data_IF_510669717088
#
_entry.id   IF_510669717088
#
_cell.length_a   1.000
_cell.length_b   1.000
_cell.length_c   1.000
_cell.angle_alpha   90.00
_cell.angle_beta   90.00
_cell.angle_gamma   90.00
#
_symmetry.space_group_name_H-M   'P 1'
#
loop_
_entity.id
_entity.type
_entity.pdbx_description
1 polymer ?
#
# COMPACT_ATOMS: atom_id res chain seq x y z
N UNK A 1 -45.66 10.38 -13.49
CA UNK A 1 -44.25 9.59 -15.03
C UNK A 1 -42.74 9.58 -14.28
N UNK A 2 -42.21 8.39 -13.67
CA UNK A 2 -41.13 8.33 -13.08
C UNK A 2 -40.08 7.56 -14.21
N UNK A 3 -39.18 8.50 -14.43
CA UNK A 3 -38.04 8.06 -15.53
C UNK A 3 -37.17 7.41 -14.28
N UNK A 4 -36.91 5.87 -14.29
CA UNK A 4 -35.71 5.51 -13.98
C UNK A 4 -34.64 5.83 -14.68
N UNK A 5 -33.94 6.32 -13.29
CA UNK A 5 -32.03 6.42 -13.93
C UNK A 5 -31.84 4.87 -14.26
N UNK A 6 -31.42 4.94 -15.32
CA UNK A 6 -30.60 3.21 -15.99
C UNK A 6 -29.01 3.08 -14.85
N UNK A 7 -29.52 2.26 -14.26
CA UNK A 7 -27.97 1.57 -13.43
C UNK A 7 -26.98 1.80 -14.36
N UNK A 8 -25.92 2.01 -14.36
CA UNK A 8 -24.90 1.89 -14.64
C UNK A 8 -23.72 0.79 -14.75
N UNK A 9 -24.49 -0.20 -15.93
CA UNK A 9 -24.01 -1.87 -15.68
C UNK A 9 -22.17 -1.52 -15.85
N UNK A 10 -21.66 -1.36 -14.50
CA UNK A 10 -20.10 -1.94 -14.28
C UNK A 10 -20.24 -3.54 -15.28
N UNK A 11 -20.09 -2.74 -16.61
CA UNK A 11 -19.22 -4.27 -17.45
C UNK A 11 -17.96 -4.55 -17.13
N UNK A 12 -18.00 -5.38 -15.90
CA UNK A 12 -17.24 -5.95 -15.91
C UNK A 12 -16.17 -6.73 -17.31
N UNK A 13 -15.78 -5.88 -18.13
CA UNK A 13 -15.03 -6.93 -19.75
C UNK A 13 -14.07 -7.77 -18.37
N UNK A 14 -14.37 -8.93 -18.28
CA UNK A 14 -13.52 -10.28 -18.44
C UNK A 14 -13.16 -10.74 -19.77
N UNK A 15 -12.33 -10.00 -20.48
CA UNK A 15 -11.44 -10.78 -21.30
C UNK A 15 -9.98 -10.59 -21.58
N UNK A 16 -9.26 -11.07 -21.05
CA UNK A 16 -7.39 -10.76 -21.01
C UNK A 16 -6.67 -11.49 -20.38
N UNK A 17 -6.22 -12.57 -21.24
CA UNK A 17 -4.80 -13.41 -20.44
C UNK A 17 -4.06 -12.47 -20.07
N UNK A 18 -4.15 -12.13 -18.14
CA UNK A 18 -2.69 -11.25 -17.94
C UNK A 18 -2.13 -12.76 -17.06
N UNK A 19 -1.42 -13.47 -18.28
CA UNK A 19 -0.03 -14.10 -17.96
C UNK A 19 0.95 -13.24 -17.25
N UNK A 20 1.13 -12.39 -16.56
CA UNK A 20 2.01 -11.57 -15.98
C UNK A 20 2.03 -12.32 -14.32
N UNK A 21 2.91 -13.28 -14.54
CA UNK A 21 3.06 -14.13 -13.03
C UNK A 21 3.99 -13.00 -13.14
N UNK A 22 3.97 -11.69 -11.62
CA UNK A 22 4.95 -11.12 -10.92
C UNK A 22 5.82 -11.61 -10.38
N UNK A 23 6.73 -12.24 -11.00
CA UNK A 23 8.02 -12.66 -10.39
C UNK A 23 8.54 -11.80 -9.73
N UNK A 24 8.67 -12.42 -8.52
CA UNK A 24 10.54 -11.26 -7.25
C UNK A 24 11.68 -11.41 -8.78
N UNK A 25 12.32 -10.33 -8.91
CA UNK A 25 13.35 -10.13 -9.42
C UNK A 25 14.14 -9.48 -8.78
N UNK A 26 15.63 -9.48 -9.05
CA UNK A 26 16.51 -8.63 -8.52
C UNK A 26 16.36 -7.62 -8.80
N UNK A 27 16.67 -6.96 -9.72
CA UNK A 27 15.56 -5.17 -10.24
C UNK A 27 14.89 -4.69 -9.36
N UNK A 28 13.38 -5.57 -9.22
CA UNK A 28 12.41 -5.09 -8.27
C UNK A 28 12.35 -5.03 -6.73
N UNK A 29 13.63 -5.90 -6.33
CA UNK A 29 14.41 -6.15 -4.93
C UNK A 29 15.25 -4.83 -4.58
N UNK A 30 15.94 -4.37 -6.03
CA UNK A 30 17.15 -3.40 -5.60
C UNK A 30 16.39 -1.56 -5.37
N UNK A 31 15.38 -1.93 -6.35
CA UNK A 31 14.37 -0.27 -6.41
C UNK A 31 13.44 -0.32 -5.02
N UNK A 32 13.20 -1.57 -4.38
CA UNK A 32 12.79 -1.69 -2.94
C UNK A 32 12.98 -1.24 -2.06
N UNK A 33 14.65 -1.58 -2.55
CA UNK A 33 15.23 -1.47 -1.29
C UNK A 33 15.89 0.16 -1.34
N UNK A 34 16.50 0.12 -1.91
CA UNK A 34 16.57 2.02 -2.50
C UNK A 34 15.47 3.08 -1.58
N UNK A 35 14.11 2.57 -2.21
CA UNK A 35 13.14 3.05 -1.39
C UNK A 35 12.90 2.83 0.40
N UNK A 36 13.18 1.70 0.81
CA UNK A 36 13.53 1.42 2.19
C UNK A 36 14.41 2.18 2.84
N UNK A 37 15.92 2.33 1.83
CA UNK A 37 17.17 3.20 2.89
C UNK A 37 16.55 4.61 3.25
N UNK A 38 15.69 5.06 1.86
CA UNK A 38 14.95 6.75 1.88
C UNK A 38 14.09 6.60 3.53
N UNK A 39 13.11 5.88 3.42
CA UNK A 39 12.08 5.62 4.33
C UNK A 39 12.32 5.22 6.25
N UNK A 40 13.68 4.50 5.93
CA UNK A 40 14.51 4.36 6.96
C UNK A 40 15.84 4.89 7.40
N UNK A 41 15.96 5.59 6.49
CA UNK A 41 17.27 6.40 6.91
C UNK A 41 17.32 7.59 8.13
N UNK A 42 16.51 7.68 9.18
CA UNK A 42 16.51 8.22 10.51
C UNK A 42 16.24 7.01 11.34
N UNK A 43 16.18 5.85 11.18
CA UNK A 43 15.78 4.87 12.47
C UNK A 43 17.22 4.75 13.39
N UNK A 44 17.16 4.48 14.81
CA UNK A 44 18.17 4.63 15.36
C UNK A 44 19.07 3.70 15.33
N UNK A 45 20.27 3.64 15.58
CA UNK A 45 21.41 2.35 15.42
C UNK A 45 21.02 1.10 15.53
N UNK A 46 20.44 1.18 16.64
CA UNK A 46 19.97 -0.52 16.73
C UNK A 46 18.60 -0.91 15.88
N UNK A 47 18.26 0.09 15.04
CA UNK A 47 17.49 -0.61 13.85
C UNK A 47 17.64 -2.11 13.18
N UNK A 48 17.54 -2.85 12.98
CA UNK A 48 17.50 -4.37 11.78
C UNK A 48 17.56 -3.94 10.37
N UNK A 49 16.99 -2.36 9.84
CA UNK A 49 17.57 -1.64 8.80
C UNK A 49 19.09 -2.02 8.61
N UNK A 50 20.16 -1.55 9.77
CA UNK A 50 21.08 -1.31 9.25
C UNK A 50 21.95 -2.81 9.38
N UNK A 51 21.65 -3.87 9.52
CA UNK A 51 22.19 -5.15 9.54
C UNK A 51 21.69 -5.78 8.17
N UNK A 52 20.43 -5.44 7.90
CA UNK A 52 20.01 -5.48 6.19
C UNK A 52 20.85 -4.78 5.74
N UNK A 53 20.92 -3.75 5.18
CA UNK A 53 21.84 -2.60 4.48
C UNK A 53 23.51 -3.11 4.65
N UNK A 54 23.84 -3.63 5.58
CA UNK A 54 25.31 -4.02 5.78
C UNK A 54 25.47 -5.46 5.09
N UNK A 55 24.34 -6.28 5.16
CA UNK A 55 24.45 -7.47 4.32
C UNK A 55 23.46 -7.62 3.15
N UNK A 56 23.20 -6.63 2.52
CA UNK A 56 22.33 -6.68 1.62
C UNK A 56 22.65 -7.45 0.72
N UNK A 57 23.61 -7.74 -0.03
CA UNK A 57 24.21 -9.03 -1.05
C UNK A 57 23.41 -10.19 -0.53
N UNK A 58 23.86 -10.41 0.55
CA UNK A 58 23.68 -11.92 1.01
C UNK A 58 22.19 -11.93 1.48
N UNK A 59 21.42 -11.27 2.15
CA UNK A 59 19.83 -10.79 2.54
C UNK A 59 19.08 -10.92 1.38
N UNK A 60 19.42 -10.08 0.07
CA UNK A 60 18.74 -10.37 -1.51
C UNK A 60 18.45 -11.51 -1.59
N UNK A 61 19.72 -12.51 -2.00
CA UNK A 61 19.97 -13.18 -2.46
C UNK A 61 18.91 -14.70 -1.58
N UNK A 62 19.29 -14.58 -0.38
CA UNK A 62 18.34 -15.25 0.76
C UNK A 62 16.76 -15.25 0.64
N UNK A 63 16.54 -13.84 0.27
CA UNK A 63 15.25 -13.31 0.61
C UNK A 63 14.56 -13.59 -1.02
N UNK A 64 15.11 -13.47 -1.87
CA UNK A 64 14.67 -13.80 -3.52
C UNK A 64 14.33 -15.22 -3.09
N UNK A 65 15.43 -16.01 -3.23
CA UNK A 65 15.15 -17.22 -3.24
C UNK A 65 13.87 -17.42 -2.28
N UNK A 66 13.80 -17.80 -1.15
CA UNK A 66 12.54 -17.73 -0.48
C UNK A 66 11.01 -17.49 -1.02
N UNK A 67 11.27 -16.01 -1.57
CA UNK A 67 9.75 -15.32 -2.65
C UNK A 67 9.55 -16.02 -3.32
N UNK A 68 10.08 -16.53 -4.33
CA UNK A 68 10.14 -17.01 -5.70
C UNK A 68 9.81 -18.56 -5.51
N UNK A 69 10.36 -19.80 -4.33
CA UNK A 69 9.86 -20.68 -3.44
C UNK A 69 8.61 -20.77 -2.93
N UNK A 70 8.00 -19.96 -2.34
CA UNK A 70 7.07 -19.40 -1.48
C UNK A 70 7.37 -20.06 -0.11
N UNK A 71 8.03 -19.63 0.25
CA UNK A 71 9.07 -20.16 1.70
C UNK A 71 9.15 -19.39 2.25
N UNK A 72 9.15 -17.99 2.03
CA UNK A 72 9.03 -16.36 2.64
C UNK A 72 7.99 -17.00 3.87
N UNK A 73 8.51 -16.37 5.05
CA UNK A 73 7.65 -15.96 6.26
C UNK A 73 8.12 -14.70 6.19
N UNK A 74 6.88 -14.37 7.04
CA UNK A 74 6.49 -12.56 7.73
C UNK A 74 7.23 -13.11 9.60
N UNK A 75 8.09 -11.84 9.83
CA UNK A 75 8.37 -11.95 11.49
C UNK A 75 6.74 -11.46 12.29
N UNK A 76 7.00 -11.36 13.27
CA UNK A 76 6.10 -11.20 14.15
C UNK A 76 6.44 -9.44 13.99
N UNK A 77 5.21 -8.39 13.82
CA UNK A 77 5.82 -7.04 14.13
C UNK A 77 6.57 -6.56 15.42
N UNK A 78 7.31 -5.95 15.51
CA UNK A 78 7.78 -4.95 16.67
C UNK A 78 6.68 -4.24 17.10
N UNK A 79 6.62 -3.98 18.17
CA UNK A 79 6.16 -2.42 18.83
C UNK A 79 7.33 -1.68 19.16
N UNK A 80 7.24 -0.46 18.80
CA UNK A 80 7.92 0.58 18.95
C UNK A 80 7.86 2.09 19.76
N UNK A 81 8.33 2.07 20.66
CA UNK A 81 7.63 3.21 21.03
C UNK A 81 8.01 4.52 20.60
N UNK A 82 7.09 5.46 20.15
CA UNK A 82 7.81 6.59 19.18
C UNK A 82 7.98 7.69 20.49
N UNK A 83 8.81 8.96 20.36
CA UNK A 83 9.40 9.92 21.49
C UNK A 83 8.03 10.75 22.51
N UNK A 84 6.78 10.36 21.46
CA UNK A 84 5.55 10.84 22.36
C UNK A 84 5.10 10.11 22.92
N UNK A 85 5.55 9.17 23.37
CA UNK A 85 4.59 7.97 23.88
C UNK A 85 3.96 6.73 23.44
N UNK A 86 3.51 7.07 21.74
CA UNK A 86 2.98 6.12 21.07
C UNK A 86 3.27 5.12 21.21
N UNK A 87 3.01 3.66 20.94
CA UNK A 87 3.17 2.52 20.72
C UNK A 87 2.71 2.16 19.35
N UNK A 88 4.14 2.05 17.91
CA UNK A 88 3.43 1.60 16.75
C UNK A 88 4.12 0.14 16.59
N UNK A 89 3.19 -0.38 15.46
CA UNK A 89 3.87 -1.62 15.30
C UNK A 89 4.05 -1.30 13.71
N UNK A 90 5.18 -2.35 14.06
CA UNK A 90 6.53 -1.90 12.85
C UNK A 90 6.97 -2.93 12.33
N UNK A 91 7.07 -3.38 11.29
CA UNK A 91 7.81 -4.54 10.20
C UNK A 91 9.13 -4.62 10.40
N UNK A 92 9.76 -5.86 10.21
CA UNK A 92 11.12 -5.95 10.39
C UNK A 92 11.48 -5.71 9.02
N UNK A 93 13.10 -4.97 8.70
CA UNK A 93 13.17 -4.19 7.56
C UNK A 93 13.09 -5.31 6.30
N UNK A 94 13.43 -6.79 6.61
CA UNK A 94 13.08 -7.24 5.65
C UNK A 94 11.90 -7.76 4.78
N UNK A 95 11.10 -7.93 5.91
CA UNK A 95 9.62 -7.82 5.84
C UNK A 95 8.90 -6.62 4.93
N UNK A 96 9.22 -5.09 5.29
CA UNK A 96 8.62 -4.40 4.71
C UNK A 96 8.93 -4.28 3.42
N UNK A 97 10.60 -4.66 3.00
CA UNK A 97 11.02 -5.14 1.67
C UNK A 97 10.25 -5.93 0.67
N UNK A 98 9.88 -6.79 1.08
CA UNK A 98 8.94 -7.67 0.89
C UNK A 98 7.50 -7.30 0.56
N UNK A 99 7.02 -6.50 1.45
CA UNK A 99 5.86 -6.04 1.41
C UNK A 99 5.62 -4.64 0.15
N UNK A 100 6.70 -4.06 0.45
CA UNK A 100 7.29 -3.03 -0.75
C UNK A 100 7.16 -3.82 -2.35
N UNK A 101 8.01 -4.95 -2.66
CA UNK A 101 7.89 -5.75 -3.63
C UNK A 101 6.54 -5.75 -3.71
N UNK A 102 5.75 -6.71 -2.89
CA UNK A 102 4.25 -7.02 -3.51
C UNK A 102 3.32 -6.14 -3.84
N UNK A 103 3.36 -4.81 -3.10
CA UNK A 103 2.79 -3.42 -3.49
C UNK A 103 2.99 -3.26 -4.81
N UNK A 104 4.09 -3.54 -5.33
CA UNK A 104 4.79 -2.29 -7.02
C UNK A 104 4.23 -3.62 -7.50
N UNK A 105 4.29 -5.41 -7.40
CA UNK A 105 3.14 -6.15 -8.32
C UNK A 105 2.15 -5.53 -8.10
N UNK A 106 1.79 -5.94 -6.94
CA UNK A 106 -0.25 -6.06 -7.05
C UNK A 106 -0.84 -4.50 -7.97
N UNK A 107 0.34 -3.45 -7.57
CA UNK A 107 -0.20 -1.84 -8.09
C UNK A 107 -0.72 -1.93 -9.48
N UNK A 108 0.18 -3.19 -10.25
CA UNK A 108 -0.22 -3.23 -11.90
C UNK A 108 -1.37 -4.14 -11.82
N UNK A 109 -1.71 -4.62 -11.08
CA UNK A 109 -2.84 -6.00 -11.22
C UNK A 109 -4.21 -5.58 -10.53
N UNK A 110 -4.09 -4.52 -9.38
CA UNK A 110 -5.30 -3.86 -8.85
C UNK A 110 -5.64 -2.76 -9.37
N UNK A 111 -6.71 -2.80 -9.69
CA UNK A 111 -7.20 -1.21 -9.95
C UNK A 111 -7.60 -0.01 -8.69
N UNK A 112 -6.76 0.53 -8.96
CA UNK A 112 -7.85 1.40 -7.59
C UNK A 112 -8.27 3.18 -8.04
N UNK A 113 -9.59 2.94 -7.63
CA UNK A 113 -10.39 3.95 -8.13
C UNK A 113 -9.69 5.10 -7.67
N UNK A 114 -9.96 6.24 -9.10
CA UNK A 114 -9.54 7.76 -8.51
C UNK A 114 -10.09 8.33 -7.62
N UNK A 115 -11.22 8.08 -6.77
CA UNK A 115 -12.17 8.18 -5.75
C UNK A 115 -11.53 8.19 -4.50
N UNK A 116 -10.21 7.01 -4.28
CA UNK A 116 -9.76 6.25 -3.37
C UNK A 116 -8.24 7.61 -3.27
N UNK A 117 -9.11 8.98 -2.23
CA UNK A 117 -8.41 9.91 -2.36
C UNK A 117 -7.07 10.07 -1.06
N UNK A 118 -7.08 8.74 -0.27
CA UNK A 118 -6.06 8.81 0.35
C UNK A 118 -4.63 8.17 -0.35
N UNK A 119 -4.94 7.65 -1.65
CA UNK A 119 -3.36 7.26 -2.29
C UNK A 119 -3.17 8.51 -3.04
N UNK A 120 -1.60 8.38 -3.01
CA UNK A 120 -0.94 9.48 -3.74
C UNK A 120 -1.21 10.34 -5.18
N UNK A 121 -1.78 11.50 -5.08
CA UNK A 121 -2.03 11.64 -6.53
C UNK A 121 -3.55 11.89 -6.89
N UNK A 122 -4.28 11.52 -5.90
CA UNK A 122 -5.92 11.20 -6.07
C UNK A 122 -6.59 12.45 -5.38
N UNK A 123 -5.65 13.95 -5.07
CA UNK A 123 -6.07 15.29 -4.29
C UNK A 123 -6.36 14.85 -2.66
N UNK A 124 -6.34 13.30 -1.94
CA UNK A 124 -5.73 13.66 -0.43
C UNK A 124 -7.13 14.23 0.44
N UNK A 125 -7.25 13.97 1.51
CA UNK A 125 -8.21 14.59 2.53
C UNK A 125 -8.75 15.92 2.62
N UNK A 126 -7.89 17.02 2.26
CA UNK A 126 -8.52 17.99 2.00
C UNK A 126 -8.86 18.50 0.92
N UNK A 127 -8.57 18.06 -0.08
CA UNK A 127 -9.01 18.51 -1.55
C UNK A 127 -10.44 17.37 -1.22
N UNK A 128 -10.65 16.42 -0.59
CA UNK A 128 -12.17 15.33 -0.21
C UNK A 128 -13.42 16.18 0.48
N UNK A 129 -13.01 16.90 1.72
CA UNK A 129 -13.15 17.87 2.44
C UNK A 129 -14.05 19.19 1.87
N UNK A 130 -13.25 19.96 1.00
CA UNK A 130 -13.49 21.20 0.31
C UNK A 130 -14.50 20.51 -1.33
N UNK A 131 -14.36 19.32 -1.97
CA UNK A 131 -15.33 18.55 -2.62
C UNK A 131 -16.95 18.77 -1.81
N UNK A 132 -16.24 17.85 -1.26
CA UNK A 132 -18.58 17.37 -0.15
C UNK A 132 -18.82 18.64 0.12
N UNK A 133 -17.84 19.52 0.86
CA UNK A 133 -18.27 20.75 1.46
C UNK A 133 -19.26 21.67 -0.22
N UNK A 134 -18.91 21.88 -1.18
CA UNK A 134 -19.15 22.48 -2.45
C UNK A 134 -20.48 21.50 -2.75
N UNK A 135 -20.52 19.63 -2.97
CA UNK A 135 -21.32 19.38 -3.58
C UNK A 135 -22.70 19.67 -2.31
N UNK A 136 -22.72 19.74 -1.06
CA UNK A 136 -23.83 19.74 -0.32
C UNK A 136 -24.34 21.17 -0.75
N UNK A 137 -23.72 22.36 -0.72
CA UNK A 137 -23.63 23.43 -1.01
C UNK A 137 -24.79 23.52 -2.68
N UNK A 138 -24.66 22.88 -3.54
CA UNK A 138 -25.17 22.65 -4.59
C UNK A 138 -26.43 22.50 -4.64
N UNK A 139 -27.23 21.38 -3.29
CA UNK A 139 -28.40 21.39 -3.26
C UNK A 139 -28.47 19.78 -3.81
N UNK A 140 -27.66 19.84 -5.13
CA UNK A 140 -28.17 18.22 -5.91
C UNK A 140 -27.81 16.64 -4.92
N UNK A 141 -26.76 17.08 -3.56
CA UNK A 141 -26.63 16.09 -2.88
C UNK A 141 -26.64 16.37 -1.28
N UNK A 142 -28.54 16.67 -1.51
CA UNK A 142 -28.49 17.38 0.57
C UNK A 142 -28.09 16.32 1.80
N UNK A 143 -27.95 14.94 1.04
CA UNK A 143 -27.74 13.71 2.29
C UNK A 143 -26.50 13.29 2.09
N UNK A 144 -26.16 13.21 3.15
CA UNK A 144 -24.58 12.17 3.30
C UNK A 144 -24.93 11.12 3.76
N UNK A 145 -24.66 10.17 3.51
CA UNK A 145 -24.30 9.01 4.47
C UNK A 145 -22.79 8.35 4.89
N UNK A 146 -22.73 8.37 6.20
CA UNK A 146 -21.10 7.95 6.99
C UNK A 146 -21.11 6.99 7.17
N UNK A 147 -20.09 5.72 6.75
CA UNK A 147 -19.97 4.90 6.60
C UNK A 147 -18.41 5.07 7.38
N UNK A 148 -18.39 3.80 8.54
CA UNK A 148 -16.92 3.97 9.24
C UNK A 148 -16.54 2.60 9.44
N UNK A 149 -15.12 2.11 9.40
CA UNK A 149 -14.71 0.92 9.68
C UNK A 149 -14.00 0.35 11.07
N UNK A 150 -14.25 0.56 11.86
CA UNK A 150 -13.46 -0.10 13.16
C UNK A 150 -12.23 -1.08 13.02
N UNK A 151 -11.51 -0.40 13.23
CA UNK A 151 -10.50 -1.57 13.37
C UNK A 151 -9.97 -1.86 11.98
N UNK A 152 -9.86 -0.94 10.75
CA UNK A 152 -9.53 -1.56 9.34
C UNK A 152 -8.49 -2.40 9.15
N UNK A 153 -7.74 -2.42 10.02
CA UNK A 153 -6.07 -3.10 10.16
C UNK A 153 -6.23 -4.01 12.18
#
# INVERSE_FOLDING_TARGET
MTRRVPAGRITQRASGSASCRGRFTVALMNESFVWLCKTRCHFPPDADIWHLRFHWQRERARILVALNAGTYRFSAMRLVTTAGGEKRAVWDAADALVLRCMTRLLEQLLPVSVLCEHVRGHGGGRASVRQTHARTLSRRWPWICRTDIRGYY
#
